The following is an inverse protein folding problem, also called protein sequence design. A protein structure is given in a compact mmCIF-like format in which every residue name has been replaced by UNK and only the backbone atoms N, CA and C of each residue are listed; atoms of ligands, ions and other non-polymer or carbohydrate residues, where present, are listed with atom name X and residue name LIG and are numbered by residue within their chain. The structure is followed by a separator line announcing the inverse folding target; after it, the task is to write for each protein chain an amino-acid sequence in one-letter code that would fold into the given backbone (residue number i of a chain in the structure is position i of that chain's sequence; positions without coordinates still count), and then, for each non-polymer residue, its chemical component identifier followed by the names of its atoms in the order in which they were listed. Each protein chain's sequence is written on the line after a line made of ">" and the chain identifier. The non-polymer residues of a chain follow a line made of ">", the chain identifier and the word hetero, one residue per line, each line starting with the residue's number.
data_IF_508558732503
#
_entry.id   IF_508558732503
#
_cell.length_a   1.000
_cell.length_b   1.000
_cell.length_c   1.000
_cell.angle_alpha   90.00
_cell.angle_beta   90.00
_cell.angle_gamma   90.00
#
_symmetry.space_group_name_H-M   'P 1'
#
loop_
_entity.id
_entity.type
_entity.pdbx_description
1 polymer ?
#
# COMPACT_ATOMS: atom_id res chain seq x y z
N UNK A 1 -21.41 1.86 -2.63
CA UNK A 1 -20.75 2.13 -3.86
C UNK A 1 -19.64 1.30 -4.11
N UNK A 2 -19.34 1.35 -5.53
CA UNK A 2 -17.98 0.94 -6.22
C UNK A 2 -16.85 1.44 -4.96
N UNK A 3 -15.61 0.82 -4.61
CA UNK A 3 -14.52 1.47 -4.27
C UNK A 3 -13.81 2.34 -5.97
N UNK A 4 -12.96 3.30 -5.64
CA UNK A 4 -12.07 3.97 -6.60
C UNK A 4 -11.03 3.18 -7.14
N UNK A 5 -10.35 2.16 -6.21
CA UNK A 5 -9.06 1.40 -6.40
C UNK A 5 -8.87 0.68 -8.07
N UNK A 6 -9.75 0.17 -8.77
CA UNK A 6 -9.35 -0.19 -10.04
C UNK A 6 -10.19 0.43 -11.20
N UNK A 7 -10.46 1.41 -11.23
CA UNK A 7 -11.12 2.05 -12.43
C UNK A 7 -10.10 2.57 -13.70
N UNK A 8 -10.04 3.03 -14.54
CA UNK A 8 -9.28 3.07 -15.88
C UNK A 8 -8.48 4.71 -15.41
N UNK A 9 -10.06 5.24 -15.06
CA UNK A 9 -9.34 6.74 -14.96
C UNK A 9 -8.66 7.00 -13.44
N UNK A 10 -8.60 6.05 -12.12
CA UNK A 10 -7.64 5.88 -11.42
C UNK A 10 -5.93 5.63 -11.93
N UNK A 11 -6.05 4.42 -12.63
CA UNK A 11 -4.77 4.17 -13.46
C UNK A 11 -4.35 4.95 -14.60
N UNK A 12 -5.13 5.94 -15.39
CA UNK A 12 -4.38 6.97 -16.18
C UNK A 12 -3.82 8.31 -15.41
N UNK A 13 -4.54 8.40 -14.22
CA UNK A 13 -4.11 9.29 -13.16
C UNK A 13 -2.65 9.21 -12.55
N UNK A 14 -2.74 7.62 -11.92
CA UNK A 14 -1.41 7.29 -11.38
C UNK A 14 -0.28 7.40 -12.45
N UNK A 15 -0.91 6.56 -13.96
CA UNK A 15 0.14 7.06 -14.79
C UNK A 15 1.10 8.73 -15.24
N UNK A 16 0.04 9.40 -15.11
CA UNK A 16 0.58 10.93 -15.84
C UNK A 16 0.82 11.11 -14.01
N UNK A 17 1.04 10.85 -13.16
CA UNK A 17 2.03 11.34 -11.97
C UNK A 17 2.96 10.45 -12.05
N UNK A 18 3.26 9.46 -12.57
CA UNK A 18 4.56 8.57 -12.85
C UNK A 18 5.47 9.28 -13.84
N UNK A 19 4.45 9.69 -15.10
CA UNK A 19 4.97 10.75 -16.05
C UNK A 19 5.81 11.78 -16.01
N UNK A 20 4.96 12.44 -14.76
CA UNK A 20 5.52 14.04 -14.18
C UNK A 20 6.60 13.85 -13.29
N UNK A 21 7.10 12.66 -12.69
CA UNK A 21 8.28 12.82 -11.88
C UNK A 21 8.48 12.22 -12.92
N UNK A 22 8.78 11.59 -13.80
CA UNK A 22 9.96 10.66 -14.54
C UNK A 22 10.64 12.00 -15.45
N UNK A 23 9.69 12.76 -15.83
CA UNK A 23 10.15 14.18 -16.89
C UNK A 23 10.63 14.95 -16.49
N UNK A 24 11.30 14.78 -14.89
CA UNK A 24 11.89 15.70 -13.70
C UNK A 24 13.09 14.84 -13.73
N UNK A 25 13.28 13.77 -14.01
CA UNK A 25 14.41 12.90 -13.87
C UNK A 25 16.09 13.28 -14.65
N UNK A 26 16.95 13.03 -13.80
CA UNK A 26 18.59 14.04 -14.41
C UNK A 26 18.84 12.97 -14.79
N UNK A 27 18.77 11.82 -15.38
CA UNK A 27 19.38 10.89 -16.36
C UNK A 27 18.57 10.36 -17.06
N UNK A 28 18.48 10.00 -18.39
CA UNK A 28 18.16 9.14 -19.61
C UNK A 28 18.19 8.20 -19.33
N UNK A 29 17.17 7.42 -18.40
CA UNK A 29 17.65 5.92 -18.35
C UNK A 29 16.03 5.47 -19.21
N UNK A 30 16.19 3.96 -19.84
CA UNK A 30 15.31 3.59 -20.66
C UNK A 30 14.13 2.63 -19.51
N UNK A 31 12.81 3.06 -19.88
CA UNK A 31 11.84 2.32 -19.24
C UNK A 31 12.33 0.53 -18.91
N UNK A 32 12.76 0.09 -19.83
CA UNK A 32 13.27 -1.38 -19.36
C UNK A 32 13.78 -1.52 -18.56
N UNK A 33 15.34 -0.43 -18.63
CA UNK A 33 16.47 -0.58 -17.03
C UNK A 33 15.51 -0.22 -15.67
N UNK A 34 14.09 0.62 -15.66
CA UNK A 34 13.55 0.87 -14.71
C UNK A 34 12.76 0.46 -14.49
N UNK A 35 12.73 -0.34 -12.48
CA UNK A 35 11.27 -0.78 -11.87
C UNK A 35 10.39 0.11 -11.14
N UNK A 36 9.02 -0.11 -11.70
CA UNK A 36 7.81 0.67 -10.48
C UNK A 36 7.76 0.02 -9.33
N UNK A 37 8.08 0.46 -8.29
CA UNK A 37 7.21 0.18 -7.24
C UNK A 37 6.25 0.91 -6.64
N UNK A 38 4.90 -0.11 -6.67
CA UNK A 38 3.71 0.98 -6.29
C UNK A 38 3.85 0.33 -4.46
N UNK A 39 3.05 1.33 -4.22
CA UNK A 39 2.99 1.50 -2.72
C UNK A 39 1.82 1.72 -2.69
N UNK A 40 1.26 0.96 -1.57
CA UNK A 40 -0.32 0.34 -0.99
C UNK A 40 -0.43 1.02 0.35
N UNK A 41 -1.36 1.00 1.00
CA UNK A 41 -1.70 1.61 2.32
C UNK A 41 -1.48 0.31 3.34
N UNK A 42 -1.89 -0.77 2.23
CA UNK A 42 -1.90 -2.27 3.22
C UNK A 42 -3.31 -2.32 3.74
N UNK A 43 -3.44 -3.13 4.11
CA UNK A 43 -4.77 -3.97 4.53
C UNK A 43 -5.03 -5.22 5.08
N UNK A 44 -6.07 -5.35 6.08
CA UNK A 44 -6.00 -6.97 6.79
C UNK A 44 -6.49 -7.98 5.65
N UNK A 45 -7.35 -7.40 4.92
CA UNK A 45 -7.78 -7.38 3.69
C UNK A 45 -7.11 -8.52 2.72
N UNK A 46 -6.74 -9.43 1.95
CA UNK A 46 -5.86 -10.09 1.00
C UNK A 46 -7.00 -9.39 0.08
N UNK A 47 -8.08 -9.37 -0.67
CA UNK A 47 -8.32 -8.75 -1.88
C UNK A 47 -8.23 -7.71 -2.06
N UNK A 48 -8.40 -6.89 -1.02
CA UNK A 48 -7.64 -5.20 -0.78
C UNK A 48 -6.48 -5.21 -1.29
N UNK A 49 -5.50 -5.97 -0.54
CA UNK A 49 -3.99 -5.99 -0.72
C UNK A 49 -3.79 -6.30 -2.61
N UNK A 50 -4.67 -7.41 -2.89
CA UNK A 50 -4.54 -7.67 -4.26
C UNK A 50 -4.73 -6.76 -5.48
N UNK A 51 -5.64 -5.95 -5.14
CA UNK A 51 -5.85 -4.90 -5.51
C UNK A 51 -4.78 -3.69 -6.21
N UNK A 52 -4.08 -3.76 -5.19
CA UNK A 52 -2.69 -3.03 -5.90
C UNK A 52 -1.72 -3.31 -6.35
N UNK A 53 -1.67 -5.02 -6.31
CA UNK A 53 -1.11 -5.84 -7.31
C UNK A 53 -1.57 -5.56 -8.43
N UNK A 54 -3.10 -5.42 -8.63
CA UNK A 54 -3.54 -5.14 -10.15
C UNK A 54 -3.02 -4.02 -10.47
N UNK A 55 -3.44 -2.65 -9.81
CA UNK A 55 -3.03 -1.35 -10.06
C UNK A 55 -1.40 -1.67 -10.72
N UNK A 56 -0.47 -2.00 -9.94
CA UNK A 56 0.95 -2.03 -10.51
C UNK A 56 1.08 -3.13 -11.43
N UNK A 57 0.10 -3.92 -11.96
CA UNK A 57 0.57 -4.73 -12.85
C UNK A 57 0.15 -3.99 -14.46
N UNK A 58 -1.49 -3.24 -14.22
CA UNK A 58 -1.52 -2.61 -15.30
C UNK A 58 -0.88 -1.20 -15.87
N UNK A 59 -0.08 -0.47 -14.59
CA UNK A 59 1.03 0.49 -14.47
C UNK A 59 2.26 0.02 -15.64
N UNK A 60 2.65 -1.05 -15.00
CA UNK A 60 3.95 -1.76 -15.40
C UNK A 60 3.58 -1.94 -16.67
N UNK A 61 2.93 -3.00 -17.14
CA UNK A 61 2.53 -3.28 -18.41
C UNK A 61 2.26 -2.21 -19.72
N UNK A 62 1.43 -1.28 -19.25
CA UNK A 62 1.07 -0.22 -19.60
C UNK A 62 1.73 0.81 -20.02
N UNK A 63 2.94 1.23 -19.69
CA UNK A 63 3.72 2.40 -19.20
C UNK A 63 5.24 1.16 -19.77
N UNK A 64 5.21 -0.27 -20.10
CA UNK A 64 6.40 -0.50 -20.44
C UNK A 64 7.65 -0.32 -19.63
N UNK A 65 7.74 -0.63 -18.26
CA UNK A 65 8.79 -0.65 -17.16
C UNK A 65 9.43 -2.17 -17.36
N UNK A 66 10.67 -1.69 -17.15
CA UNK A 66 11.46 -3.35 -16.76
C UNK A 66 10.79 -4.05 -15.97
N UNK A 67 10.31 -3.83 -14.99
CA UNK A 67 9.78 -4.79 -13.95
C UNK A 67 8.79 -4.14 -12.95
N UNK A 68 7.83 -4.38 -12.16
CA UNK A 68 6.56 -3.62 -11.39
C UNK A 68 7.01 -4.77 -9.90
N UNK A 69 6.71 -4.02 -8.97
CA UNK A 69 6.87 -4.32 -7.63
C UNK A 69 6.10 -4.04 -6.56
N UNK A 70 5.32 -4.23 -5.78
CA UNK A 70 4.72 -4.00 -4.95
C UNK A 70 4.47 -3.37 -3.10
N UNK A 71 4.60 -2.73 -2.50
CA UNK A 71 5.27 -2.54 -0.89
C UNK A 71 4.15 -2.35 -0.74
N UNK A 72 4.31 -1.71 1.24
CA UNK A 72 2.79 -1.53 1.88
C UNK A 72 3.13 -0.50 2.51
N UNK A 73 2.60 0.93 3.25
CA UNK A 73 3.08 1.63 4.48
C UNK A 73 2.86 1.21 5.56
N UNK A 74 1.95 0.13 5.72
CA UNK A 74 1.71 -0.72 7.05
C UNK A 74 0.49 -1.97 6.77
N UNK A 75 0.24 -2.20 7.87
CA UNK A 75 -0.61 -3.59 8.15
C UNK A 75 -0.61 -5.22 7.41
N UNK A 76 0.54 -5.01 6.14
CA UNK A 76 0.66 -6.44 5.48
C UNK A 76 1.73 -5.91 4.66
N UNK A 77 2.43 -7.40 4.26
CA UNK A 77 4.10 -7.17 3.97
C UNK A 77 3.80 -7.60 2.66
N UNK A 78 4.79 -6.61 1.33
CA UNK A 78 6.55 -6.21 2.25
C UNK A 78 6.12 -4.97 2.52
N UNK A 79 6.69 -4.52 3.44
CA UNK A 79 6.93 -3.01 3.78
C UNK A 79 7.78 -2.10 2.94
N UNK A 80 7.63 -0.53 3.21
CA UNK A 80 8.46 -0.12 1.90
C UNK A 80 9.57 0.20 1.97
N UNK A 81 10.35 -0.06 3.53
CA UNK A 81 11.57 -0.41 3.23
C UNK A 81 12.45 -1.54 2.83
N UNK A 82 11.96 -2.62 3.65
CA UNK A 82 11.95 -4.39 3.12
C UNK A 82 11.88 -4.41 1.82
N UNK A 83 10.95 -3.55 1.17
CA UNK A 83 10.38 -3.86 -0.06
C UNK A 83 11.37 -2.93 -1.69
N UNK A 84 11.58 -2.17 -1.23
CA UNK A 84 12.83 -1.26 -1.98
C UNK A 84 14.20 -1.59 -1.74
N UNK A 85 14.68 -2.64 -0.51
CA UNK A 85 15.92 -3.12 -0.50
C UNK A 85 15.89 -4.33 -0.89
N UNK A 86 14.48 -4.85 -1.28
CA UNK A 86 14.78 -5.88 -2.31
C UNK A 86 14.56 -5.84 -3.82
N UNK A 87 13.69 -5.09 -4.33
CA UNK A 87 13.76 -4.35 -5.24
C UNK A 87 15.41 -3.74 -5.95
N UNK A 88 16.07 -3.20 -5.14
CA UNK A 88 17.35 -2.89 -5.05
C UNK A 88 18.10 -3.95 -5.86
N UNK A 89 17.99 -4.94 -5.44
CA UNK A 89 18.73 -6.41 -5.78
C UNK A 89 18.60 -7.02 -7.22
N UNK A 90 17.46 -6.71 -7.67
CA UNK A 90 16.70 -6.87 -8.81
C UNK A 90 17.86 -6.31 -10.61
N UNK A 91 18.45 -5.67 -9.45
CA UNK A 91 19.52 -5.14 -10.78
C UNK A 91 19.06 -4.10 -11.42
N UNK A 92 18.18 -3.05 -11.44
CA UNK A 92 17.95 -1.82 -12.13
C UNK A 92 18.35 -0.65 -11.95
N UNK A 93 18.48 0.32 -12.78
CA UNK A 93 19.12 1.52 -13.05
C UNK A 93 18.34 2.47 -12.37
N UNK A 94 17.40 2.18 -12.24
CA UNK A 94 16.65 3.29 -11.63
C UNK A 94 14.75 2.77 -10.73
N UNK A 95 14.86 2.73 -9.72
CA UNK A 95 13.51 2.64 -9.03
C UNK A 95 12.35 3.54 -9.05
N UNK A 96 11.31 3.77 -9.57
CA UNK A 96 10.21 5.06 -9.45
C UNK A 96 9.28 4.47 -8.29
N UNK A 97 9.56 4.88 -7.27
CA UNK A 97 8.17 5.32 -6.26
C UNK A 97 7.02 5.67 -6.27
N UNK A 98 6.18 5.39 -6.39
CA UNK A 98 4.71 5.95 -6.66
C UNK A 98 3.88 5.19 -5.37
N UNK A 99 3.26 6.09 -4.81
CA UNK A 99 2.47 6.07 -3.35
C UNK A 99 0.82 5.96 -4.10
N UNK A 100 0.16 4.63 -4.18
CA UNK A 100 -1.08 4.99 -4.85
C UNK A 100 -2.37 5.46 -3.21
N UNK A 101 -1.94 6.89 -3.21
CA UNK A 101 -3.19 7.51 -1.98
C UNK A 101 -3.48 8.64 -2.49
N UNK A 102 -4.62 8.52 -2.26
CA UNK A 102 -5.64 10.20 -2.52
C UNK A 102 -5.10 11.16 -2.23
N UNK A 103 -4.53 10.93 -1.06
CA UNK A 103 -5.18 12.41 0.20
C UNK A 103 -2.89 12.19 0.60
N UNK A 104 -2.27 13.68 0.86
CA UNK A 104 -1.04 13.48 1.69
C UNK A 104 -1.42 13.62 3.20
N UNK A 105 -0.31 13.33 3.86
CA UNK A 105 0.18 13.36 5.12
C UNK A 105 1.43 11.93 5.76
N UNK A 106 1.00 11.52 6.86
CA UNK A 106 2.21 10.90 7.76
C UNK A 106 2.36 9.98 6.76
N UNK A 107 1.73 8.89 6.35
CA UNK A 107 2.08 7.61 5.83
C UNK A 107 2.66 7.99 4.32
N UNK A 108 2.51 9.15 3.55
CA UNK A 108 3.16 9.66 2.23
C UNK A 108 4.44 9.91 2.41
N UNK A 109 4.70 10.83 3.49
CA UNK A 109 5.89 11.70 4.39
C UNK A 109 6.76 10.22 4.38
N UNK A 110 6.39 9.39 5.18
CA UNK A 110 7.00 7.92 5.24
C UNK A 110 7.52 6.90 4.44
N UNK A 111 6.63 7.06 3.74
CA UNK A 111 6.93 6.36 2.39
C UNK A 111 7.90 6.93 1.43
N UNK A 112 8.55 8.68 1.48
CA UNK A 112 9.46 9.12 0.81
C UNK A 112 10.65 9.02 2.07
N UNK A 113 10.41 9.25 3.09
CA UNK A 113 11.63 9.35 4.18
C UNK A 113 12.83 7.91 4.33
N UNK A 114 11.76 6.47 3.63
CA UNK A 114 11.97 5.27 3.58
C UNK A 114 13.03 5.45 2.45
N UNK A 115 11.72 5.88 1.31
CA UNK A 115 12.74 5.77 -0.12
C UNK A 115 14.47 6.17 -0.12
N UNK A 116 14.42 7.41 0.47
CA UNK A 116 15.45 8.63 0.83
C UNK A 116 16.70 7.51 1.36
N UNK A 117 16.14 6.63 2.97
CA UNK A 117 17.12 5.90 3.25
C UNK A 117 17.18 5.07 2.68
N UNK A 118 17.14 4.06 1.92
CA UNK A 118 17.04 3.18 0.66
C UNK A 118 18.40 3.75 -0.66
N UNK A 119 17.71 4.88 -1.12
CA UNK A 119 18.31 5.56 -1.87
C UNK A 119 20.07 5.87 -1.01
N UNK A 120 20.26 6.00 0.17
CA UNK A 120 21.03 6.32 0.52
C UNK A 120 22.57 5.34 0.57
N UNK A 121 21.59 4.27 0.76
CA UNK A 121 22.53 2.56 1.24
C UNK A 121 23.29 2.29 -0.54
N UNK A 122 21.95 2.85 -1.35
CA UNK A 122 22.38 1.87 -3.09
C UNK A 122 22.72 3.51 -4.03
N UNK A 123 23.51 3.92 -3.78
CA UNK A 123 23.96 5.21 -4.74
C UNK A 123 23.81 5.13 -6.09
N UNK A 124 24.21 4.06 -6.60
CA UNK A 124 24.10 3.55 -8.09
C UNK A 124 23.19 3.16 -8.66
N UNK A 125 21.72 3.76 -7.54
CA UNK A 125 20.45 3.57 -8.44
C UNK A 125 19.76 4.73 -8.33
N UNK A 126 19.33 5.29 -9.07
CA UNK A 126 18.15 6.78 -9.53
C UNK A 126 17.54 6.09 -8.35
N UNK A 127 16.77 6.51 -7.54
CA UNK A 127 15.40 6.53 -6.72
C UNK A 127 14.73 8.22 -7.31
N UNK A 128 13.50 7.93 -7.59
CA UNK A 128 13.16 8.92 -8.30
C UNK A 128 11.09 8.61 -7.16
N UNK A 129 11.05 9.62 -7.09
CA UNK A 129 9.69 9.87 -6.21
C UNK A 129 8.56 10.20 -6.83
N UNK A 130 7.72 9.84 -7.07
CA UNK A 130 6.62 10.22 -7.91
C UNK A 130 5.71 10.32 -6.99
N UNK A 131 4.69 12.19 -6.99
CA UNK A 131 3.85 12.67 -6.28
C UNK A 131 2.49 10.90 -6.38
N UNK A 132 1.85 11.47 -5.19
CA UNK A 132 0.49 10.58 -4.82
C UNK A 132 -0.47 11.20 -5.97
N UNK A 133 -1.73 10.16 -6.38
CA UNK A 133 -2.93 11.05 -7.20
C UNK A 133 -3.20 12.51 -6.78
N UNK A 134 -4.02 12.94 -5.41
CA UNK A 134 -4.37 14.06 -5.00
C UNK A 134 -5.93 14.33 -5.77
N UNK A 135 -5.56 15.87 -5.92
CA UNK A 135 -6.83 16.45 -6.93
C UNK A 135 -6.95 16.55 -8.19
N UNK A 136 -5.66 15.17 -8.93
CA UNK A 136 -6.05 15.00 -10.58
C UNK A 136 -7.11 14.82 -10.88
N UNK A 137 -7.47 15.37 -12.09
CA UNK A 137 -9.13 15.58 -13.02
C UNK A 137 -9.67 14.36 -12.73
N UNK A 138 -8.99 13.53 -13.56
CA UNK A 138 -9.72 11.87 -13.60
C UNK A 138 -9.91 11.52 -11.94
N UNK A 139 -9.42 11.53 -11.22
CA UNK A 139 -9.96 11.23 -9.69
C UNK A 139 -10.99 11.68 -9.19
N UNK A 140 -11.47 13.05 -9.59
CA UNK A 140 -12.09 13.96 -9.45
C UNK A 140 -13.48 13.21 -9.68
N UNK A 141 -13.17 13.25 -10.99
CA UNK A 141 -14.22 12.59 -12.15
C UNK A 141 -14.77 10.94 -11.78
N UNK A 142 -13.93 10.41 -11.25
CA UNK A 142 -14.03 9.18 -10.41
C UNK A 142 -15.24 8.98 -8.98
N UNK A 143 -14.87 10.02 -8.51
CA UNK A 143 -15.52 10.60 -7.37
C UNK A 143 -16.59 10.85 -7.80
N UNK A 144 -16.97 11.47 -8.47
CA UNK A 144 -18.06 12.31 -9.26
C UNK A 144 -19.17 11.05 -9.46
N UNK A 145 -19.17 10.23 -10.63
CA UNK A 145 -19.28 8.87 -11.08
C UNK A 145 -19.83 7.85 -10.05
N UNK A 146 -19.16 7.75 -8.77
CA UNK A 146 -19.09 7.12 -7.64
C UNK A 146 -20.81 7.36 -7.21
N UNK A 147 -21.01 8.87 -7.18
CA UNK A 147 -21.78 9.87 -6.34
C UNK A 147 -22.83 9.10 -7.44
N UNK A 148 -22.93 9.54 -8.46
CA UNK A 148 -24.18 9.23 -9.29
C UNK A 148 -24.69 7.93 -9.44
N UNK A 149 -23.32 7.16 -9.53
CA UNK A 149 -23.86 5.46 -9.12
C UNK A 149 -24.68 5.32 -8.08
N UNK A 150 -24.89 5.76 -6.71
CA UNK A 150 -25.72 5.56 -5.80
C UNK A 150 -26.76 6.50 -5.78
N UNK A 151 -26.61 7.47 -6.51
CA UNK A 151 -28.10 8.57 -6.89
C UNK A 151 -29.00 7.65 -7.74
N UNK A 152 -28.43 6.97 -8.78
CA UNK A 152 -28.96 5.97 -10.03
C UNK A 152 -29.12 4.76 -9.15
N UNK A 153 -29.22 3.89 -7.90
CA UNK A 153 -28.92 2.82 -7.65
C UNK A 153 -28.11 1.84 -8.10
N UNK A 154 -27.30 2.45 -8.68
CA UNK A 154 -26.13 1.11 -9.79
C UNK A 154 -25.12 0.96 -8.68
N UNK A 155 -25.07 0.28 -7.81
CA UNK A 155 -24.69 -0.24 -6.59
C UNK A 155 -23.56 -1.75 -6.67
N UNK A 156 -23.10 -1.20 -7.50
CA UNK A 156 -21.86 -2.78 -7.67
C UNK A 156 -20.69 -2.58 -7.03
N UNK A 157 -20.18 -3.43 -5.84
CA UNK A 157 -19.11 -3.55 -5.61
C UNK A 157 -18.13 -4.32 -6.15
N UNK A 158 -16.74 -3.81 -6.24
CA UNK A 158 -15.41 -4.64 -7.08
C UNK A 158 -15.18 -6.13 -5.76
N UNK A 159 -15.44 -5.75 -4.72
CA UNK A 159 -15.12 -7.26 -4.17
C UNK A 159 -15.42 -8.02 -4.00
N UNK A 160 -14.55 -9.27 -5.09
CA UNK A 160 -14.84 -10.50 -5.01
C UNK A 160 -14.46 -12.06 -4.19
N UNK A 161 -13.30 -11.35 -3.78
CA UNK A 161 -12.47 -12.03 -2.50
C UNK A 161 -12.19 -11.29 -1.17
N UNK A 162 -13.77 -10.54 -0.55
CA UNK A 162 -13.88 -10.32 0.52
C UNK A 162 -13.33 -11.61 1.51
N UNK A 163 -12.30 -11.59 2.28
CA UNK A 163 -12.27 -12.64 3.36
C UNK A 163 -13.55 -12.70 4.40
N UNK A 164 -14.26 -11.55 4.33
CA UNK A 164 -14.94 -11.38 5.15
C UNK A 164 -16.67 -11.34 4.51
N UNK A 165 -16.79 -12.08 3.37
CA UNK A 165 -17.95 -12.47 2.68
C UNK A 165 -17.88 -13.76 1.87
N UNK A 166 -16.39 -13.94 1.57
CA UNK A 166 -15.86 -15.24 0.90
C UNK A 166 -15.41 -16.10 1.77
N UNK A 167 -14.76 -17.33 1.77
CA UNK A 167 -14.13 -18.32 2.32
C UNK A 167 -12.49 -18.31 1.75
N UNK A 168 -12.36 -17.43 2.15
CA UNK A 168 -10.53 -17.23 1.81
C UNK A 168 -9.54 -17.83 2.67
N UNK A 169 -8.59 -18.80 1.74
CA UNK A 169 -7.67 -19.37 2.44
C UNK A 169 -6.71 -18.75 3.53
N UNK A 170 -6.82 -19.48 4.59
CA UNK A 170 -6.13 -18.74 5.60
C UNK A 170 -7.06 -17.92 6.58
N UNK A 171 -8.10 -17.94 6.46
CA UNK A 171 -9.10 -16.60 6.73
C UNK A 171 -10.80 -17.25 6.98
N UNK A 172 -10.42 -18.72 6.81
CA UNK A 172 -11.99 -19.43 6.72
C UNK A 172 -12.93 -18.52 8.15
N UNK A 173 -12.42 -18.71 9.33
CA UNK A 173 -13.04 -18.24 10.48
C UNK A 173 -13.27 -17.08 10.66
N UNK A 174 -12.93 -15.83 9.53
CA UNK A 174 -13.04 -14.40 9.36
C UNK A 174 -14.64 -13.99 8.53
N UNK A 175 -14.74 -15.34 7.71
CA UNK A 175 -16.46 -15.11 6.94
C UNK A 175 -17.77 -14.97 8.01
N UNK A 176 -18.76 -13.65 8.13
CA UNK A 176 -19.68 -13.12 8.28
C UNK A 176 -18.79 -12.18 9.54
N UNK A 177 -17.81 -12.47 10.03
CA UNK A 177 -17.45 -11.28 11.12
C UNK A 177 -17.41 -9.82 10.58
N UNK A 178 -17.77 -8.96 11.78
CA UNK A 178 -17.99 -7.80 11.12
C UNK A 178 -16.54 -6.85 10.75
N UNK A 179 -16.25 -6.26 9.67
CA UNK A 179 -14.91 -5.78 9.38
C UNK A 179 -14.50 -5.24 10.42
N UNK A 180 -12.88 -5.45 10.86
CA UNK A 180 -12.35 -4.76 12.36
C UNK A 180 -11.94 -3.62 11.57
N UNK A 181 -12.19 -2.57 12.66
CA UNK A 181 -11.97 -0.75 12.26
C UNK A 181 -10.10 -0.52 13.06
N UNK A 182 -9.66 -0.91 11.82
CA UNK A 182 -7.89 -0.45 12.13
C UNK A 182 -7.43 0.76 12.70
N UNK A 183 -7.75 0.93 13.52
CA UNK A 183 -7.77 2.46 14.02
C UNK A 183 -5.94 2.67 15.24
N UNK A 184 -5.68 1.66 15.01
CA UNK A 184 -4.29 1.51 15.73
C UNK A 184 -3.37 1.95 14.24
N UNK A 185 -3.15 2.80 14.65
CA UNK A 185 -2.12 3.67 13.91
C UNK A 185 -0.72 2.70 13.61
N UNK A 186 -0.20 2.04 12.63
CA UNK A 186 1.10 0.96 12.62
C UNK A 186 2.09 1.56 12.97
N UNK A 187 2.25 1.65 14.36
CA UNK A 187 3.47 2.71 15.23
C UNK A 187 4.87 1.79 14.13
N UNK A 188 5.23 2.50 13.04
CA UNK A 188 6.20 1.67 12.31
C UNK A 188 7.36 1.68 12.81
N UNK A 189 8.84 0.92 13.05
CA UNK A 189 9.86 1.24 13.46
C UNK A 189 10.16 2.23 13.03
N UNK A 190 10.67 2.91 14.07
CA UNK A 190 11.09 4.54 14.21
C UNK A 190 10.17 5.92 14.71
N UNK A 191 9.05 5.26 15.06
CA UNK A 191 8.22 6.74 16.01
C UNK A 191 8.37 6.07 17.01
N UNK A 192 9.13 7.39 17.61
CA UNK A 192 9.74 7.19 19.31
C UNK A 192 8.42 7.40 19.77
N UNK A 193 8.48 6.75 21.04
CA UNK A 193 7.74 6.34 22.08
C UNK A 193 7.49 7.64 22.90
N UNK A 194 6.38 8.51 22.47
CA UNK A 194 5.96 9.97 23.20
C UNK A 194 4.46 10.51 22.74
N UNK A 195 3.15 9.28 22.26
CA UNK A 195 2.00 9.89 22.37
C UNK A 195 1.39 9.33 23.37
N UNK A 196 0.90 9.39 24.55
CA UNK A 196 0.02 8.87 25.62
C UNK A 196 -1.11 9.67 25.37
N UNK A 197 -2.23 8.84 24.22
CA UNK A 197 -3.80 8.86 24.25
C UNK A 197 -4.34 8.60 25.52
N UNK A 198 -4.56 9.73 26.30
CA UNK A 198 -5.32 9.45 27.27
C UNK A 198 -7.33 9.12 26.36
N UNK A 199 -7.57 8.23 26.88
CA UNK A 199 -9.07 7.31 26.65
C UNK A 199 -9.71 7.97 27.70
N UNK A 200 -10.51 8.69 28.01
CA UNK A 200 -11.53 8.96 29.16
C UNK A 200 -12.71 7.75 28.99
N UNK A 201 -12.98 6.91 29.71
CA UNK A 201 -14.02 6.25 29.08
C UNK A 201 -13.87 4.67 30.04
N UNK A 202 -14.16 4.79 31.46
CA UNK A 202 -14.19 3.96 32.25
C UNK A 202 -15.29 2.50 31.95
N UNK A 203 -14.53 1.04 31.80
CA UNK A 203 -15.37 -0.28 31.80
C UNK A 203 -14.45 -0.83 31.75
N UNK A 204 -14.51 -1.81 33.07
CA UNK A 204 -13.37 -2.40 33.08
C UNK A 204 -13.73 -3.91 32.86
N UNK A 205 -12.12 -4.43 31.73
CA UNK A 205 -12.33 -5.87 31.27
C UNK A 205 -11.01 -6.01 31.20
N UNK A 206 -10.26 -6.44 32.42
CA UNK A 206 -8.99 -7.00 32.17
C UNK A 206 -8.37 -7.83 31.46
N UNK A 207 -8.07 -7.59 30.41
CA UNK A 207 -7.43 -8.14 29.05
C UNK A 207 -5.35 -7.96 28.88
N UNK A 208 -5.12 -8.38 29.76
CA UNK A 208 -3.42 -8.60 30.03
C UNK A 208 -2.96 -9.09 28.84
N UNK A 209 -3.04 -8.22 27.61
CA UNK A 209 -2.39 -9.06 26.64
C UNK A 209 -0.62 -7.99 26.39
N UNK A 210 -0.07 -8.76 26.55
CA UNK A 210 1.60 -8.96 26.79
C UNK A 210 2.11 -8.51 25.27
N UNK A 211 1.94 -7.28 24.56
CA UNK A 211 2.23 -6.60 23.63
C UNK A 211 3.80 -6.69 23.39
N UNK A 212 4.57 -8.22 23.74
CA UNK A 212 5.59 -8.27 22.96
C UNK A 212 6.02 -6.86 21.54
N UNK A 213 6.70 -6.54 21.64
CA UNK A 213 7.06 -5.43 20.69
C UNK A 213 7.69 -5.94 19.26
N UNK A 214 6.85 -6.60 18.19
CA UNK A 214 7.00 -7.20 17.28
C UNK A 214 7.31 -6.01 16.16
N UNK A 215 8.63 -6.03 15.23
CA UNK A 215 8.79 -5.27 14.68
C UNK A 215 7.54 -5.61 13.26
N UNK A 216 6.72 -6.14 13.42
CA UNK A 216 5.93 -6.34 12.67
C UNK A 216 4.44 -6.42 13.15
N UNK A 217 3.44 -5.04 12.89
CA UNK A 217 2.35 -4.98 13.54
C UNK A 217 1.48 -6.29 13.40
N UNK A 218 1.48 -7.46 12.52
CA UNK A 218 0.79 -8.59 12.34
C UNK A 218 1.51 -9.87 12.40
N UNK A 219 2.87 -9.95 13.50
CA UNK A 219 3.83 -10.95 13.69
C UNK A 219 2.60 -12.53 13.74
N UNK A 220 0.79 -12.33 13.75
CA UNK A 220 -0.02 -13.48 13.95
C UNK A 220 -0.79 -13.73 12.72
N UNK A 221 -0.53 -12.80 11.65
CA UNK A 221 -0.57 -13.11 9.99
C UNK A 221 -0.15 -14.81 9.72
N UNK A 222 -1.17 -15.38 9.16
CA UNK A 222 -0.43 -16.75 9.10
C UNK A 222 0.39 -17.08 7.79
N UNK A 223 0.75 -15.83 6.95
CA UNK A 223 2.30 -15.79 6.14
C UNK A 223 3.24 -15.02 6.96
N UNK A 224 3.08 -14.78 8.55
CA UNK A 224 3.84 -14.08 9.24
C UNK A 224 5.21 -15.20 9.51
N UNK A 225 5.98 -14.31 10.17
CA UNK A 225 7.45 -15.16 10.89
C UNK A 225 7.62 -16.44 11.80
N UNK A 226 5.98 -16.19 12.35
CA UNK A 226 5.76 -17.22 13.50
C UNK A 226 5.34 -18.63 12.60
N UNK A 227 4.75 -18.66 11.59
CA UNK A 227 4.28 -19.60 10.20
C UNK A 227 5.54 -20.24 10.11
N UNK A 228 6.44 -19.62 9.87
CA UNK A 228 8.23 -20.22 9.45
C UNK A 228 9.00 -20.43 10.23
N UNK A 229 8.93 -20.31 11.89
CA UNK A 229 9.18 -21.30 12.52
C UNK A 229 8.64 -22.63 13.08
N UNK A 230 7.05 -22.86 12.93
CA UNK A 230 6.33 -23.83 13.65
C UNK A 230 6.74 -25.44 12.87
N UNK A 231 7.54 -24.72 11.45
CA UNK A 231 7.78 -26.26 10.16
C UNK A 231 9.20 -26.50 10.10
N UNK A 232 10.08 -26.44 11.48
CA UNK A 232 11.53 -26.70 11.57
C UNK A 232 11.57 -27.89 12.76
#
# INVERSE_FOLDING_TARGET
>A
GRELGIDMRMIRAAGARIEEALSKAGEDIPRHETLLMVVGRGASDPDANSNVVKVMRLLWEGMGFGWGETCFSGVTFPLVEPGLEHAARLGFKRIVVFPYFLFTGILVQRIYDHTDLVAQRHPEIEFIKASYLNDHPLVLDTFAERVDEILEGRNLMNCQLCKYREQVLGFESEVGLPQESHHHHVEGIGTGSGHHHHHHGDHGHDHHHDHGHHPYPHADHPLGPKTLEDHS
#
